data_IF_554329390272
#
_entry.id   IF_554329390272
#
_cell.length_a   1.000
_cell.length_b   1.000
_cell.length_c   1.000
_cell.angle_alpha   90.00
_cell.angle_beta   90.00
_cell.angle_gamma   90.00
#
_symmetry.space_group_name_H-M   'P 1'
#
loop_
_entity.id
_entity.type
_entity.pdbx_description
1 polymer ?
#
# COMPACT_ATOMS: atom_id res chain seq x y z
N UNK A 1 -23.26 -6.48 15.94
CA UNK A 1 -22.31 -7.13 15.47
C UNK A 1 -21.02 -7.68 17.10
N UNK A 2 -21.23 -9.30 16.38
CA UNK A 2 -20.66 -9.57 17.65
C UNK A 2 -19.00 -9.66 17.59
N UNK A 3 -18.15 -9.14 18.42
CA UNK A 3 -16.85 -9.26 18.26
C UNK A 3 -15.91 -10.81 19.00
N UNK A 4 -14.77 -11.03 18.12
CA UNK A 4 -14.04 -11.91 18.74
C UNK A 4 -12.99 -11.57 19.02
N UNK A 5 -12.18 -11.82 20.08
CA UNK A 5 -10.73 -11.61 20.01
C UNK A 5 -10.08 -12.71 20.66
N UNK A 6 -9.27 -12.94 20.05
CA UNK A 6 -8.36 -14.06 19.93
C UNK A 6 -6.55 -12.71 20.38
N UNK A 7 -5.75 -13.95 21.47
CA UNK A 7 -4.33 -13.72 21.86
C UNK A 7 -3.26 -15.21 21.98
N UNK A 8 -2.46 -14.96 21.61
CA UNK A 8 -1.51 -15.82 21.61
C UNK A 8 -1.10 -16.21 23.18
N UNK A 9 -0.22 -17.38 23.53
CA UNK A 9 0.07 -17.61 25.15
C UNK A 9 1.09 -16.76 25.43
N UNK A 10 1.99 -16.05 24.30
CA UNK A 10 3.02 -15.30 24.96
C UNK A 10 3.07 -13.73 25.25
N UNK A 11 2.14 -12.67 24.49
CA UNK A 11 1.63 -11.64 24.78
C UNK A 11 1.16 -11.36 26.87
N UNK A 12 1.79 -10.55 27.04
CA UNK A 12 1.91 -9.91 28.54
C UNK A 12 1.26 -8.82 29.18
N UNK A 13 0.37 -8.01 30.35
CA UNK A 13 -0.28 -7.19 30.76
C UNK A 13 0.18 -5.58 29.80
N UNK A 14 1.46 -5.60 29.79
CA UNK A 14 2.29 -4.59 28.40
C UNK A 14 1.37 -3.96 27.16
N UNK A 15 0.83 -5.14 26.65
CA UNK A 15 -0.03 -5.21 25.60
C UNK A 15 -1.62 -4.84 25.68
N UNK A 16 -2.37 -4.73 26.70
CA UNK A 16 -3.29 -4.71 27.31
C UNK A 16 -3.86 -3.25 26.78
N UNK A 17 -2.84 -1.93 26.77
CA UNK A 17 -3.32 -0.52 25.84
C UNK A 17 -3.38 -0.84 24.34
N UNK A 18 -2.61 -1.47 23.63
CA UNK A 18 -2.80 -1.76 22.40
C UNK A 18 -4.02 -3.05 22.15
N UNK A 19 -3.98 -3.63 22.92
CA UNK A 19 -5.67 -4.59 22.57
C UNK A 19 -6.42 -3.62 22.79
N UNK A 20 -6.96 -2.64 23.81
CA UNK A 20 -7.87 -1.81 23.82
C UNK A 20 -7.95 -0.67 22.51
N UNK A 21 -6.90 -0.46 22.18
CA UNK A 21 -7.09 0.30 21.32
C UNK A 21 -7.38 -0.52 19.48
N UNK A 22 -6.25 -1.49 19.56
CA UNK A 22 -7.37 -2.39 18.45
C UNK A 22 -8.69 -2.54 18.04
N UNK A 23 -9.34 -3.07 19.43
CA UNK A 23 -10.82 -3.49 19.83
C UNK A 23 -11.19 -1.76 19.25
N UNK A 24 -10.89 -1.05 19.92
CA UNK A 24 -11.96 0.01 19.49
C UNK A 24 -11.49 0.29 18.54
N UNK A 25 -10.56 0.48 17.37
CA UNK A 25 -10.36 0.81 15.94
C UNK A 25 -11.36 -0.30 15.11
N UNK A 26 -11.50 -1.56 15.08
CA UNK A 26 -12.47 -2.38 15.15
C UNK A 26 -14.12 -2.05 15.13
N UNK A 27 -14.14 -1.56 16.19
CA UNK A 27 -15.50 -0.67 16.75
C UNK A 27 -15.70 0.47 16.03
N UNK A 28 -14.70 1.38 16.02
CA UNK A 28 -15.09 2.99 15.03
C UNK A 28 -15.16 2.48 13.84
N UNK A 29 -14.83 1.48 12.94
CA UNK A 29 -14.35 1.32 11.71
C UNK A 29 -15.71 -0.15 11.12
N UNK A 30 -16.70 0.19 11.03
CA UNK A 30 -17.37 -0.85 10.60
C UNK A 30 -16.57 -1.83 9.12
N UNK A 31 -16.00 -0.99 8.14
CA UNK A 31 -15.24 -1.27 7.17
C UNK A 31 -14.62 -2.45 7.47
N UNK A 32 -13.81 -2.37 8.33
CA UNK A 32 -12.45 -3.03 9.09
C UNK A 32 -12.98 -4.37 9.79
N UNK A 33 -12.73 -5.35 8.82
CA UNK A 33 -13.99 -7.15 9.53
C UNK A 33 -12.44 -7.53 10.06
N UNK A 34 -11.06 -7.54 9.98
CA UNK A 34 -10.24 -8.18 10.80
C UNK A 34 -9.32 -6.85 11.46
N UNK A 35 -8.39 -6.95 12.17
CA UNK A 35 -7.39 -6.48 12.59
C UNK A 35 -6.42 -7.53 13.76
N UNK A 36 -5.32 -7.83 13.11
CA UNK A 36 -4.30 -8.32 14.17
C UNK A 36 -2.95 -7.44 14.77
N UNK A 37 -2.71 -7.15 15.53
CA UNK A 37 -0.68 -6.93 15.85
C UNK A 37 -0.18 -7.83 15.57
N UNK A 38 1.69 -7.49 15.54
CA UNK A 38 2.55 -8.97 14.98
C UNK A 38 3.48 -7.93 15.66
N UNK A 39 4.91 -9.14 16.27
CA UNK A 39 5.88 -8.00 16.75
C UNK A 39 6.83 -9.37 15.98
N UNK A 40 7.77 -8.90 15.16
CA UNK A 40 8.95 -9.51 14.73
C UNK A 40 8.33 -11.03 14.02
N UNK A 41 7.27 -10.55 13.14
CA UNK A 41 6.62 -11.26 12.40
C UNK A 41 6.18 -12.68 13.31
N UNK A 42 5.50 -12.86 14.35
CA UNK A 42 4.83 -13.57 15.06
C UNK A 42 3.23 -12.61 15.27
N UNK A 43 2.38 -13.34 15.31
CA UNK A 43 0.68 -12.87 15.56
C UNK A 43 0.73 -13.10 16.94
N UNK A 44 0.32 -11.83 17.93
CA UNK A 44 0.02 -11.53 19.40
C UNK A 44 -0.74 -11.66 19.94
N UNK A 45 -1.82 -11.04 18.94
CA UNK A 45 -3.18 -10.79 19.38
C UNK A 45 -4.21 -10.16 18.18
N UNK A 46 -5.65 -10.87 17.95
CA UNK A 46 -6.15 -9.75 16.58
C UNK A 46 -7.29 -9.83 17.36
N UNK A 47 -8.75 -8.77 16.51
CA UNK A 47 -9.74 -8.65 16.63
C UNK A 47 -10.55 -8.79 15.16
N UNK A 48 -11.98 -9.16 15.52
CA UNK A 48 -12.91 -9.47 14.11
C UNK A 48 -13.98 -9.50 14.63
N UNK A 49 -14.69 -9.19 13.59
CA UNK A 49 -16.59 -9.19 13.67
C UNK A 49 -16.74 -9.93 12.92
N UNK A 50 -15.90 -11.13 12.19
CA UNK A 50 -16.16 -12.11 11.42
C UNK A 50 -16.88 -13.10 11.94
N UNK A 51 -18.53 -14.15 11.71
CA UNK A 51 -18.88 -15.26 11.62
C UNK A 51 -18.12 -16.08 11.51
N UNK A 52 -18.22 -17.50 11.87
CA UNK A 52 -17.80 -18.78 11.75
C UNK A 52 -18.51 -19.07 10.45
N UNK A 53 -18.21 -18.71 9.08
CA UNK A 53 -18.60 -19.52 8.15
C UNK A 53 -18.41 -21.36 7.70
N UNK A 54 -19.57 -21.91 7.73
CA UNK A 54 -19.08 -23.04 7.48
C UNK A 54 -18.08 -23.81 6.72
N UNK A 55 -16.79 -24.28 7.33
CA UNK A 55 -15.92 -24.61 6.33
C UNK A 55 -15.81 -25.02 4.33
N UNK A 56 -15.40 -24.43 3.77
CA UNK A 56 -15.16 -24.34 2.14
C UNK A 56 -15.32 -26.07 2.01
N UNK A 57 -16.11 -26.77 0.92
CA UNK A 57 -15.36 -28.22 0.29
C UNK A 57 -14.38 -28.15 0.05
N UNK A 58 -13.85 -29.07 0.66
CA UNK A 58 -12.01 -29.63 0.43
C UNK A 58 -11.33 -28.99 1.64
N UNK A 59 -11.36 -27.82 2.50
CA UNK A 59 -11.04 -27.44 3.76
C UNK A 59 -10.44 -28.75 4.62
N UNK A 60 -9.03 -28.52 4.60
CA UNK A 60 -7.96 -29.54 5.76
C UNK A 60 -8.88 -29.02 7.06
N UNK A 61 -9.18 -31.03 7.88
CA UNK A 61 -9.74 -30.94 8.85
C UNK A 61 -8.67 -29.79 9.92
N UNK A 62 -9.49 -28.84 10.69
CA UNK A 62 -9.12 -27.91 11.63
C UNK A 62 -8.17 -26.26 11.46
N UNK A 63 -8.85 -26.33 9.48
CA UNK A 63 -8.40 -24.90 9.11
C UNK A 63 -9.03 -24.16 9.39
N UNK A 64 -9.76 -22.58 10.24
CA UNK A 64 -10.40 -21.88 10.43
C UNK A 64 -9.82 -21.24 9.86
N UNK A 65 -11.12 -20.20 9.23
CA UNK A 65 -10.67 -18.66 8.62
C UNK A 65 -9.62 -17.49 9.34
N UNK A 66 -9.26 -17.79 10.70
CA UNK A 66 -8.70 -17.18 11.40
C UNK A 66 -7.49 -17.48 11.76
N UNK A 67 -7.11 -18.87 11.25
CA UNK A 67 -6.00 -19.73 11.06
C UNK A 67 -5.47 -19.19 9.57
N UNK A 68 -6.18 -18.90 9.07
CA UNK A 68 -5.40 -18.30 7.49
C UNK A 68 -5.08 -17.10 7.35
N UNK A 69 -6.29 -16.67 8.11
CA UNK A 69 -5.68 -14.70 8.42
C UNK A 69 -4.34 -14.27 8.95
N UNK A 70 -4.19 -15.41 10.38
CA UNK A 70 -2.83 -15.34 10.81
C UNK A 70 -1.96 -15.46 10.44
N UNK A 71 -2.07 -16.72 9.37
CA UNK A 71 -0.73 -17.08 8.51
C UNK A 71 -0.56 -15.56 7.38
N UNK A 72 -1.73 -15.08 7.25
CA UNK A 72 -1.91 -14.02 6.22
C UNK A 72 -0.61 -12.91 6.49
N UNK A 73 -1.21 -12.46 7.54
CA UNK A 73 -0.71 -11.35 8.27
C UNK A 73 1.14 -11.86 8.62
N UNK A 74 1.31 -12.62 9.34
CA UNK A 74 2.97 -13.41 9.35
C UNK A 74 3.49 -13.28 7.81
N UNK A 75 2.77 -14.03 6.95
CA UNK A 75 3.03 -14.04 5.61
C UNK A 75 3.36 -12.27 5.16
N UNK A 76 2.70 -11.41 5.18
CA UNK A 76 2.75 -10.02 4.89
C UNK A 76 3.74 -9.23 5.87
N UNK A 77 4.26 -9.57 6.80
CA UNK A 77 4.98 -8.93 8.01
C UNK A 77 6.30 -9.14 7.50
N UNK A 78 6.84 -10.40 6.60
CA UNK A 78 7.92 -11.03 5.70
C UNK A 78 8.00 -10.33 5.24
N UNK A 79 6.75 -10.18 3.87
CA UNK A 79 6.86 -9.95 2.78
C UNK A 79 7.58 -8.45 3.07
N UNK A 80 6.87 -7.90 3.82
CA UNK A 80 7.05 -5.81 3.72
C UNK A 80 8.50 -5.50 4.42
N UNK A 81 9.49 -6.85 5.25
CA UNK A 81 10.54 -6.33 5.84
C UNK A 81 11.60 -6.94 4.53
N UNK A 82 11.20 -7.96 3.13
CA UNK A 82 11.94 -7.89 1.89
C UNK A 82 11.56 -6.74 1.15
N UNK A 83 10.30 -6.25 1.27
CA UNK A 83 10.34 -4.67 0.42
C UNK A 83 10.64 -4.03 0.89
N UNK A 84 11.18 -3.29 2.24
CA UNK A 84 12.15 -2.74 2.79
C UNK A 84 13.04 -2.74 2.23
N UNK A 85 13.96 -3.53 2.15
CA UNK A 85 15.40 -3.88 1.79
C UNK A 85 15.33 -3.57 0.75
N UNK A 86 14.46 -4.28 -0.31
CA UNK A 86 14.62 -3.68 -1.75
C UNK A 86 14.30 -2.52 -2.06
N UNK A 87 13.76 -1.59 -1.63
CA UNK A 87 13.56 -0.18 -1.26
C UNK A 87 14.54 0.70 -0.72
N UNK A 88 15.72 0.40 -0.31
CA UNK A 88 16.78 0.72 0.31
C UNK A 88 17.28 1.72 -0.31
N UNK A 89 18.01 1.37 -1.83
CA UNK A 89 18.65 1.74 -2.66
C UNK A 89 17.87 3.02 -3.07
N UNK A 90 16.71 3.18 -3.35
CA UNK A 90 16.44 4.63 -3.46
C UNK A 90 16.45 5.78 -2.80
N UNK A 91 17.28 5.42 -1.29
CA UNK A 91 17.17 6.08 -0.15
C UNK A 91 15.88 6.91 -0.12
N UNK A 92 14.90 5.94 0.22
CA UNK A 92 13.35 7.04 0.65
C UNK A 92 13.31 6.34 1.93
N UNK A 93 13.71 6.22 2.85
CA UNK A 93 13.32 5.76 4.12
C UNK A 93 13.16 4.26 4.30
N UNK A 94 12.50 3.84 5.40
CA UNK A 94 11.94 2.73 5.62
C UNK A 94 9.90 2.58 4.82
N UNK A 95 10.26 1.34 4.29
CA UNK A 95 8.82 0.93 4.56
C UNK A 95 8.35 0.73 5.54
N UNK A 96 6.71 1.86 5.63
CA UNK A 96 5.90 2.22 6.65
C UNK A 96 4.37 1.78 6.41
N UNK A 97 4.20 1.64 5.12
CA UNK A 97 2.99 0.72 4.97
C UNK A 97 2.35 0.07 3.51
N UNK A 98 1.76 -1.20 3.51
CA UNK A 98 1.43 -1.78 2.38
C UNK A 98 0.15 -1.67 2.22
N UNK A 99 -0.48 -1.52 0.74
CA UNK A 99 -1.62 -2.05 0.89
C UNK A 99 -1.47 -2.65 -0.53
N UNK A 100 -2.51 -3.68 -0.05
CA UNK A 100 -3.01 -5.17 -1.64
C UNK A 100 -4.69 -4.96 -1.22
N UNK A 101 -5.01 -4.22 -2.75
CA UNK A 101 -6.35 -4.04 -3.36
C UNK A 101 -6.87 -5.15 -4.04
N UNK A 102 -7.65 -6.01 -3.74
CA UNK A 102 -8.27 -7.05 -5.29
C UNK A 102 -9.82 -6.57 -5.41
N UNK A 103 -10.39 -7.45 -6.03
CA UNK A 103 -11.63 -6.97 -6.72
C UNK A 103 -12.56 -7.54 -5.76
N UNK A 104 -12.18 -7.84 -4.59
CA UNK A 104 -13.03 -8.65 -3.51
C UNK A 104 -12.45 -8.40 -2.32
N UNK A 105 -11.63 -7.73 -1.54
CA UNK A 105 -11.41 -6.80 -0.54
C UNK A 105 -9.79 -5.98 -0.34
N UNK A 106 -9.84 -5.68 0.86
CA UNK A 106 -7.86 -5.38 0.89
C UNK A 106 -7.62 -5.51 1.96
N UNK A 107 -5.99 -5.43 1.84
CA UNK A 107 -5.56 -5.52 3.24
C UNK A 107 -4.26 -4.63 3.68
N UNK A 108 -4.26 -4.13 4.39
CA UNK A 108 -3.41 -3.73 4.97
C UNK A 108 -2.31 -3.71 5.87
N UNK A 109 -0.74 -3.42 6.34
CA UNK A 109 -0.14 -3.49 6.72
C UNK A 109 0.77 -2.28 6.84
N UNK A 110 0.97 -1.72 8.19
CA UNK A 110 1.17 -0.52 8.68
C UNK A 110 2.54 -0.73 10.06
N UNK A 111 3.54 -0.13 9.77
CA UNK A 111 4.43 -0.64 10.38
C UNK A 111 3.99 0.61 11.87
N UNK A 112 4.32 0.05 12.97
CA UNK A 112 4.25 0.95 14.06
C UNK A 112 5.58 0.90 14.38
N UNK A 113 6.88 0.32 14.42
CA UNK A 113 7.88 0.86 15.00
C UNK A 113 8.72 -0.34 13.63
N UNK A 114 9.93 -0.53 13.77
CA UNK A 114 10.87 -1.78 13.12
C UNK A 114 10.71 -3.31 13.95
N UNK A 115 10.03 -3.75 12.86
CA UNK A 115 9.59 -5.42 13.79
C UNK A 115 8.04 -5.29 14.01
N UNK A 116 7.13 -4.24 14.87
CA UNK A 116 5.94 -4.29 14.38
C UNK A 116 4.75 -3.95 13.67
N UNK A 117 3.93 -4.69 13.69
CA UNK A 117 2.76 -4.40 12.60
C UNK A 117 1.42 -4.93 13.27
N UNK A 118 0.81 -3.69 12.51
CA UNK A 118 -0.45 -3.72 12.75
C UNK A 118 -1.00 -4.19 11.37
N UNK A 119 -1.63 -5.42 11.11
CA UNK A 119 -2.37 -6.19 9.68
C UNK A 119 -4.20 -5.52 9.55
N UNK A 120 -4.70 -4.99 8.78
CA UNK A 120 -6.38 -4.82 8.78
C UNK A 120 -6.29 -5.49 7.68
N UNK A 121 -8.24 -5.70 7.95
CA UNK A 121 -8.60 -5.81 6.51
C UNK A 121 -9.88 -5.79 5.82
N UNK A 122 -10.16 -6.00 4.92
CA UNK A 122 -11.33 -5.13 4.16
C UNK A 122 -12.02 -6.93 3.46
N UNK A 123 -12.62 -7.32 3.61
CA UNK A 123 -13.92 -8.37 2.93
C UNK A 123 -14.60 -7.63 2.09
N UNK A 124 -15.66 -8.66 1.11
CA UNK A 124 -16.87 -8.43 0.53
C UNK A 124 -17.32 -7.08 0.05
N UNK A 125 -16.50 -5.83 0.01
CA UNK A 125 -16.50 -4.72 0.03
C UNK A 125 -15.54 -3.70 -1.15
N UNK A 126 -15.36 -4.54 -1.76
CA UNK A 126 -14.35 -4.23 -3.36
C UNK A 126 -14.42 -4.50 -5.03
N UNK A 127 -16.09 -4.35 -4.73
CA UNK A 127 -16.87 -4.89 -5.88
C UNK A 127 -17.50 -3.27 -6.11
N UNK A 128 -17.41 -2.80 -7.88
CA UNK A 128 -17.85 -2.26 -8.35
C UNK A 128 -17.64 -0.18 -7.77
N UNK A 129 -16.54 0.25 -8.00
CA UNK A 129 -16.20 1.12 -7.50
C UNK A 129 -14.60 1.58 -8.22
N UNK A 130 -13.98 3.19 -7.76
CA UNK A 130 -13.10 3.16 -8.17
C UNK A 130 -11.88 2.47 -6.81
N UNK A 131 -10.55 2.09 -7.64
CA UNK A 131 -9.68 1.45 -6.49
C UNK A 131 -8.82 2.33 -5.52
N UNK A 132 -8.82 3.42 -6.01
CA UNK A 132 -8.67 4.86 -4.86
C UNK A 132 -9.87 5.38 -4.93
N UNK A 133 -9.68 5.96 -3.49
CA UNK A 133 -11.33 6.46 -3.00
C UNK A 133 -12.35 5.60 -2.47
N UNK A 134 -12.28 4.28 -2.62
CA UNK A 134 -12.82 3.26 -2.30
C UNK A 134 -13.98 3.44 -0.78
N UNK A 135 -14.56 4.21 -0.38
CA UNK A 135 -15.42 4.58 0.90
C UNK A 135 -15.02 3.55 1.81
N UNK A 136 -15.19 2.45 1.74
CA UNK A 136 -15.15 1.18 2.84
C UNK A 136 -13.43 0.96 3.06
N UNK A 137 -12.83 1.72 2.00
CA UNK A 137 -11.13 0.68 1.64
C UNK A 137 -10.72 1.53 2.22
N UNK A 138 -11.18 2.72 1.95
CA UNK A 138 -10.09 4.06 2.81
C UNK A 138 -10.53 4.22 3.94
N UNK A 139 -11.71 4.29 4.73
CA UNK A 139 -12.35 4.03 6.02
C UNK A 139 -11.27 2.96 6.60
N UNK A 140 -11.21 2.10 6.52
CA UNK A 140 -10.65 0.98 7.13
C UNK A 140 -8.97 1.18 7.12
N UNK A 141 -8.37 1.72 5.81
CA UNK A 141 -7.01 2.08 5.63
C UNK A 141 -6.59 3.18 6.49
N UNK A 142 -7.63 4.19 6.78
CA UNK A 142 -7.47 5.53 7.76
C UNK A 142 -6.96 5.04 8.88
N UNK A 143 -8.00 3.86 9.37
CA UNK A 143 -8.09 3.49 11.02
C UNK A 143 -6.83 2.37 11.15
N UNK A 144 -6.23 1.99 10.10
CA UNK A 144 -5.39 1.45 10.52
C UNK A 144 -3.84 2.21 10.69
N UNK A 145 -4.06 3.34 10.04
CA UNK A 145 -2.87 4.73 10.01
C UNK A 145 -3.50 5.33 11.21
N UNK A 146 -4.57 5.39 11.63
CA UNK A 146 -4.50 6.11 12.81
C UNK A 146 -4.41 5.29 14.64
N UNK A 147 -4.24 4.22 14.38
CA UNK A 147 -4.42 3.27 15.39
C UNK A 147 -2.62 3.29 15.07
N UNK A 148 -2.07 2.64 14.07
CA UNK A 148 -0.52 2.81 13.86
C UNK A 148 0.30 4.17 14.49
N UNK A 149 -0.05 5.19 14.08
CA UNK A 149 0.27 6.46 14.98
C UNK A 149 -0.53 6.89 16.07
N UNK A 150 -1.17 6.46 16.66
CA UNK A 150 -1.15 6.11 17.93
C UNK A 150 -0.84 5.26 18.84
N UNK A 151 0.11 4.23 18.64
CA UNK A 151 0.99 2.96 19.09
C UNK A 151 1.88 3.88 19.59
N UNK A 152 2.61 4.48 17.89
CA UNK A 152 3.91 5.04 17.56
C UNK A 152 3.76 6.08 19.28
N UNK A 153 2.72 7.22 19.17
CA UNK A 153 2.76 7.83 20.17
C UNK A 153 2.97 7.51 22.01
N UNK A 154 2.49 6.43 22.02
CA UNK A 154 2.54 5.52 23.21
C UNK A 154 3.92 5.84 23.77
N UNK A 155 5.13 5.59 22.46
CA UNK A 155 6.11 5.43 23.10
C UNK A 155 7.10 6.69 22.36
N UNK A 156 6.37 7.82 22.35
CA UNK A 156 6.54 9.24 22.29
C UNK A 156 6.92 9.20 20.59
N UNK A 157 7.18 8.92 19.79
CA UNK A 157 6.90 8.74 18.25
C UNK A 157 6.48 9.53 17.91
N UNK A 158 6.55 9.98 16.50
CA UNK A 158 5.80 11.20 15.68
C UNK A 158 5.02 10.52 14.64
N UNK A 159 4.00 10.99 14.08
CA UNK A 159 3.51 9.88 12.91
C UNK A 159 4.29 10.36 11.75
N UNK A 160 4.15 9.15 10.83
CA UNK A 160 4.79 8.60 9.57
C UNK A 160 3.69 9.19 8.36
N UNK A 161 2.63 9.70 9.03
CA UNK A 161 1.81 10.25 8.07
C UNK A 161 1.39 9.03 7.06
N UNK A 162 1.14 7.68 7.38
CA UNK A 162 0.77 6.59 6.75
C UNK A 162 -0.44 6.62 5.82
N UNK A 163 -0.30 6.67 4.24
CA UNK A 163 -1.28 7.21 3.25
C UNK A 163 -1.29 8.56 2.94
N UNK A 164 -0.36 9.12 3.45
CA UNK A 164 -0.66 11.05 3.48
C UNK A 164 -1.97 11.35 3.99
N UNK A 165 -2.52 10.77 4.84
CA UNK A 165 -4.28 10.79 5.50
C UNK A 165 -4.33 12.26 6.62
N UNK A 166 -3.08 12.23 7.14
CA UNK A 166 -3.29 13.34 7.86
C UNK A 166 -3.22 14.54 6.77
N UNK A 167 -2.58 15.06 5.68
CA UNK A 167 -2.33 16.05 4.77
C UNK A 167 -2.84 16.36 3.77
N UNK A 168 -3.59 15.23 3.42
CA UNK A 168 -4.80 15.06 2.24
C UNK A 168 -5.47 16.06 2.29
N UNK A 169 -5.96 16.28 1.09
CA UNK A 169 -6.79 17.66 0.71
C UNK A 169 -6.26 18.81 1.13
N UNK A 170 -4.93 19.35 1.51
CA UNK A 170 -4.30 20.62 2.03
C UNK A 170 -2.94 20.50 1.04
N UNK A 171 -3.02 20.36 -0.01
CA UNK A 171 -1.61 20.41 -0.62
C UNK A 171 -1.13 21.84 -0.61
N UNK A 172 -0.14 21.89 0.28
CA UNK A 172 0.98 22.86 0.38
C UNK A 172 1.62 22.85 -1.16
N UNK A 173 1.64 24.31 -1.86
CA UNK A 173 2.09 23.93 -3.30
C UNK A 173 3.88 24.73 -2.76
N UNK A 174 4.19 23.29 -3.85
CA UNK A 174 5.98 23.62 -4.01
C UNK A 174 6.12 24.41 -5.07
N UNK A 175 7.19 25.56 -4.37
CA UNK A 175 7.73 26.51 -4.62
C UNK A 175 8.18 26.37 -6.03
N UNK A 176 8.13 27.14 -7.06
CA UNK A 176 8.70 27.07 -8.50
C UNK A 176 8.66 25.63 -9.29
N UNK A 177 7.17 25.16 -8.80
CA UNK A 177 6.90 23.79 -9.61
C UNK A 177 5.99 24.22 -11.73
N UNK A 178 6.51 25.37 -11.85
CA UNK A 178 5.80 25.99 -13.02
C UNK A 178 7.31 25.63 -14.40
N UNK A 179 6.63 24.75 -15.24
CA UNK A 179 7.63 25.35 -16.52
C UNK A 179 8.82 24.37 -16.51
N UNK A 180 8.64 23.07 -15.75
CA UNK A 180 9.94 22.11 -15.91
C UNK A 180 9.48 21.30 -17.36
N UNK A 181 9.77 20.66 -18.04
CA UNK A 181 9.22 19.51 -19.18
C UNK A 181 9.79 18.26 -18.22
N UNK A 182 8.25 17.28 -18.32
CA UNK A 182 9.16 15.81 -17.84
C UNK A 182 10.12 15.39 -18.30
N UNK A 183 10.89 14.70 -18.16
CA UNK A 183 12.03 13.75 -18.61
C UNK A 183 11.33 12.45 -18.88
N UNK A 184 11.99 12.04 -20.05
CA UNK A 184 11.09 10.84 -20.83
C UNK A 184 12.95 9.57 -21.34
N UNK A 185 12.11 8.92 -20.08
CA UNK A 185 13.30 8.20 -20.18
C UNK A 185 13.03 6.41 -21.21
N UNK A 186 11.63 6.37 -21.36
CA UNK A 186 11.53 5.30 -22.57
C UNK A 186 10.22 5.77 -23.26
N UNK A 187 10.41 5.87 -24.30
CA UNK A 187 8.79 6.24 -25.13
C UNK A 187 8.27 5.30 -25.65
N UNK A 188 6.93 5.24 -25.41
CA UNK A 188 5.87 3.90 -26.35
C UNK A 188 4.74 4.67 -26.57
N UNK A 189 3.84 3.49 -26.70
CA UNK A 189 2.22 4.50 -27.33
C UNK A 189 1.57 4.75 -25.67
N UNK A 190 1.58 4.53 -24.54
CA UNK A 190 1.17 5.41 -23.42
C UNK A 190 1.41 6.55 -23.03
N UNK A 191 2.63 7.05 -24.20
CA UNK A 191 3.60 8.49 -23.59
C UNK A 191 2.35 9.25 -23.46
N UNK A 192 1.49 9.90 -24.09
CA UNK A 192 0.26 10.88 -24.00
C UNK A 192 -0.08 10.88 -22.55
N UNK A 193 -0.69 9.91 -22.39
CA UNK A 193 -1.51 9.81 -21.12
C UNK A 193 -0.49 9.55 -19.33
N UNK A 194 0.90 9.00 -19.70
CA UNK A 194 1.78 9.39 -18.80
C UNK A 194 2.24 10.63 -18.57
N UNK A 195 2.34 11.07 -19.80
CA UNK A 195 2.57 12.83 -19.32
C UNK A 195 1.42 13.85 -19.55
N UNK A 196 0.43 13.72 -19.27
CA UNK A 196 -0.61 14.15 -18.70
C UNK A 196 -1.21 13.50 -16.99
N UNK A 197 -0.21 12.81 -16.67
CA UNK A 197 -0.56 12.24 -15.76
C UNK A 197 0.54 12.29 -14.82
N UNK A 198 2.17 12.70 -14.81
CA UNK A 198 3.02 13.30 -14.37
C UNK A 198 2.70 15.02 -14.22
N UNK A 199 3.39 14.96 -12.47
CA UNK A 199 3.46 16.35 -12.31
C UNK A 199 4.63 16.53 -10.98
N UNK A 200 5.53 17.48 -10.65
CA UNK A 200 6.48 17.95 -9.91
C UNK A 200 5.24 18.04 -8.88
N UNK A 201 4.33 17.99 -8.46
CA UNK A 201 3.58 18.71 -7.59
C UNK A 201 2.82 17.04 -6.99
N UNK A 202 2.54 16.05 -6.75
CA UNK A 202 2.15 14.83 -6.28
C UNK A 202 2.60 13.72 -7.06
N UNK A 203 2.31 13.51 -8.60
CA UNK A 203 2.75 12.24 -9.13
C UNK A 203 4.31 12.29 -10.04
N UNK A 204 5.22 11.82 -9.41
CA UNK A 204 6.52 12.40 -9.49
C UNK A 204 7.26 11.57 -10.83
N UNK A 205 6.98 10.65 -10.71
CA UNK A 205 7.02 9.57 -11.73
C UNK A 205 6.02 8.46 -12.01
N UNK A 206 5.96 7.80 -14.06
CA UNK A 206 5.04 6.89 -14.03
C UNK A 206 5.63 6.25 -14.90
N UNK A 207 5.62 4.45 -14.90
CA UNK A 207 5.82 3.66 -16.13
C UNK A 207 4.76 2.72 -16.42
N UNK A 208 4.61 2.47 -17.72
CA UNK A 208 4.09 1.47 -18.35
C UNK A 208 4.53 0.12 -18.80
N UNK A 209 4.35 -0.45 -18.38
CA UNK A 209 5.21 -2.29 -18.35
C UNK A 209 3.64 -2.55 -19.04
N UNK A 210 4.69 -3.92 -20.08
CA UNK A 210 4.06 -4.64 -20.90
C UNK A 210 4.83 -5.93 -20.78
N UNK A 211 4.69 -7.16 -20.88
CA UNK A 211 5.50 -8.06 -20.85
C UNK A 211 6.75 -8.21 -20.28
N UNK A 212 6.63 -7.69 -18.91
CA UNK A 212 7.62 -7.73 -17.86
C UNK A 212 9.18 -6.40 -18.76
N UNK A 213 8.71 -5.78 -19.68
CA UNK A 213 9.16 -4.55 -20.58
C UNK A 213 8.72 -3.57 -19.75
N UNK A 214 9.29 -2.33 -19.72
CA UNK A 214 8.95 -1.11 -19.29
C UNK A 214 8.87 -0.02 -20.78
N UNK A 215 7.89 -0.34 -21.32
CA UNK A 215 7.59 0.57 -22.29
C UNK A 215 7.27 1.57 -22.47
N UNK A 216 6.98 3.01 -21.47
CA UNK A 216 7.15 3.90 -21.63
C UNK A 216 7.48 4.44 -19.90
N UNK A 217 8.23 5.41 -19.69
CA UNK A 217 8.79 6.02 -18.85
C UNK A 217 8.78 7.18 -19.08
N UNK A 218 8.16 7.96 -17.50
CA UNK A 218 8.25 9.91 -17.79
C UNK A 218 8.61 10.21 -16.32
N UNK A 219 9.11 11.29 -15.71
CA UNK A 219 9.13 11.79 -14.76
C UNK A 219 9.51 13.32 -14.49
N UNK A 220 9.70 13.91 -13.48
CA UNK A 220 9.64 15.33 -12.81
C UNK A 220 10.93 15.13 -11.97
N UNK A 221 11.60 14.10 -11.74
CA UNK A 221 12.81 13.58 -10.87
C UNK A 221 13.87 15.06 -11.00
N UNK A 222 14.18 15.35 -11.77
CA UNK A 222 15.47 16.42 -12.53
C UNK A 222 14.50 17.50 -12.04
N UNK A 223 13.14 18.16 -11.51
CA UNK A 223 12.97 19.49 -11.26
C UNK A 223 13.21 19.85 -10.18
N UNK A 224 13.57 20.99 -10.16
CA UNK A 224 14.10 22.11 -9.20
C UNK A 224 13.53 22.05 -7.70
N UNK A 225 12.67 22.35 -8.00
CA UNK A 225 11.59 21.87 -6.47
C UNK A 225 11.65 20.75 -5.90
N UNK A 226 12.06 19.37 -6.73
CA UNK A 226 12.41 18.50 -5.79
C UNK A 226 13.29 18.66 -5.55
N UNK A 227 14.33 18.92 -5.43
CA UNK A 227 16.12 19.25 -5.22
C UNK A 227 16.23 18.56 -3.67
N UNK A 228 15.21 19.34 -2.41
CA UNK A 228 15.30 18.84 -0.94
C UNK A 228 14.83 17.24 -0.88
N UNK A 229 14.40 16.69 -1.75
CA UNK A 229 14.11 14.82 -1.73
C UNK A 229 15.66 14.51 -2.13
N UNK A 230 16.45 14.62 -2.81
CA UNK A 230 17.67 14.49 -3.52
C UNK A 230 18.90 14.92 -2.97
N UNK A 231 18.88 15.02 -1.33
CA UNK A 231 20.26 14.90 -0.81
C UNK A 231 21.30 13.80 -0.89
N UNK A 232 20.73 12.80 -0.99
CA UNK A 232 21.55 11.07 -0.57
C UNK A 232 21.95 10.65 -1.70
N UNK A 233 20.67 10.84 -2.91
CA UNK A 233 21.03 10.54 -4.03
C UNK A 233 20.57 11.00 -5.43
N UNK A 234 21.16 11.14 -6.33
CA UNK A 234 21.17 11.76 -7.49
C UNK A 234 19.89 11.19 -8.34
N UNK A 235 18.64 12.25 -8.68
CA UNK A 235 17.89 12.10 -9.75
C UNK A 235 18.45 10.44 -10.97
N UNK A 236 19.28 11.00 -11.85
CA UNK A 236 19.66 9.56 -12.65
C UNK A 236 19.77 8.61 -11.85
N UNK A 237 20.32 8.36 -10.65
CA UNK A 237 20.42 7.38 -9.86
C UNK A 237 19.16 6.52 -9.72
N UNK A 238 18.41 7.68 -8.45
CA UNK A 238 17.54 7.33 -8.33
C UNK A 238 15.95 6.55 -9.57
N UNK A 239 16.40 7.22 -11.01
CA UNK A 239 15.80 7.05 -11.86
C UNK A 239 15.97 5.64 -12.59
N UNK A 240 17.42 5.07 -12.84
CA UNK A 240 17.41 4.23 -12.48
C UNK A 240 17.41 2.64 -12.09
N UNK A 241 17.41 3.12 -10.71
CA UNK A 241 16.63 2.17 -9.63
C UNK A 241 15.09 1.96 -9.91
N UNK A 242 14.39 2.94 -10.46
CA UNK A 242 12.74 2.89 -10.54
C UNK A 242 12.42 2.28 -11.66
N UNK A 243 13.15 2.74 -12.56
CA UNK A 243 13.30 1.69 -14.04
C UNK A 243 13.48 -0.39 -14.13
N UNK A 244 14.44 -0.21 -13.06
CA UNK A 244 14.68 -1.67 -12.67
C UNK A 244 13.59 -2.29 -11.71
N UNK A 245 13.19 -1.62 -10.40
CA UNK A 245 11.91 -1.99 -9.96
C UNK A 245 10.68 -2.01 -10.40
N UNK A 246 10.56 -1.40 -11.63
CA UNK A 246 8.84 -1.18 -12.04
C UNK A 246 9.09 -2.57 -13.18
N UNK A 247 10.38 -3.33 -13.39
CA UNK A 247 10.37 -4.31 -14.17
C UNK A 247 9.74 -6.08 -13.38
N UNK A 248 10.43 -5.63 -11.97
CA UNK A 248 10.36 -6.41 -11.17
C UNK A 248 9.04 -6.85 -10.19
N UNK A 249 8.14 -5.36 -10.28
CA UNK A 249 6.72 -5.34 -9.70
C UNK A 249 5.99 -6.44 -9.88
N UNK A 250 5.76 -6.62 -11.72
CA UNK A 250 4.85 -7.86 -11.85
C UNK A 250 4.85 -9.65 -11.30
N UNK A 251 6.50 -9.25 -10.98
CA UNK A 251 6.71 -10.64 -10.40
C UNK A 251 6.31 -10.61 -8.63
N UNK A 252 6.76 -9.42 -8.06
CA UNK A 252 6.12 -9.42 -6.85
C UNK A 252 5.45 -9.20 -6.90
N UNK A 253 3.89 -8.69 -7.98
CA UNK A 253 2.29 -8.36 -7.72
C UNK A 253 2.09 -10.01 -7.96
N UNK A 254 2.51 -11.12 -8.13
CA UNK A 254 1.97 -12.05 -8.92
C UNK A 254 2.13 -13.24 -7.62
N UNK A 255 3.85 -12.45 -6.77
CA UNK A 255 3.89 -13.81 -5.30
C UNK A 255 2.78 -12.78 -4.35
N UNK A 256 2.17 -11.73 -4.46
CA UNK A 256 1.70 -11.13 -3.25
C UNK A 256 0.06 -11.78 -3.56
N UNK A 257 -0.65 -12.03 -4.58
CA UNK A 257 -1.56 -12.06 -5.41
C UNK A 257 -2.06 -13.27 -5.14
N UNK A 258 -1.14 -14.37 -4.99
CA UNK A 258 -0.86 -15.75 -4.94
C UNK A 258 -1.12 -16.01 -3.34
N UNK A 259 -0.79 -15.53 -2.37
CA UNK A 259 -0.38 -15.61 -1.34
C UNK A 259 -2.27 -14.98 -0.91
N UNK A 260 -2.49 -13.64 -1.08
CA UNK A 260 -3.66 -13.49 -0.62
C UNK A 260 -5.09 -13.78 -1.16
N UNK A 261 -5.07 -14.38 -2.49
CA UNK A 261 -6.13 -14.37 -3.27
C UNK A 261 -7.00 -15.79 -2.33
N UNK A 262 -6.28 -16.59 -1.45
CA UNK A 262 -7.27 -17.98 -1.03
C UNK A 262 -8.04 -17.23 0.09
N UNK A 263 -7.74 -16.06 0.96
CA UNK A 263 -8.43 -15.00 2.11
C UNK A 263 -9.40 -13.75 1.46
N UNK A 264 -8.92 -13.17 0.58
CA UNK A 264 -9.40 -11.80 0.31
C UNK A 264 -10.34 -11.95 -1.05
N UNK A 265 -9.76 -12.84 -1.78
CA UNK A 265 -10.80 -13.50 -3.29
C UNK A 265 -10.23 -12.49 -4.22
N UNK A 266 -10.91 -12.36 -5.60
CA UNK A 266 -10.11 -11.51 -6.65
C UNK A 266 -8.61 -11.61 -7.41
N UNK A 267 -8.44 -10.76 -8.10
CA UNK A 267 -7.36 -10.40 -8.53
C UNK A 267 -6.27 -9.20 -7.85
N UNK A 268 -5.12 -9.11 -7.44
CA UNK A 268 -4.99 -8.45 -7.14
C UNK A 268 -4.78 -6.78 -8.31
N UNK A 269 -5.02 -6.19 -7.76
CA UNK A 269 -5.65 -4.43 -8.70
C UNK A 269 -4.62 -3.35 -8.37
N UNK A 270 -4.60 -3.28 -7.44
CA UNK A 270 -3.83 -2.32 -6.70
C UNK A 270 -2.89 -2.69 -5.80
N UNK A 271 -1.20 -2.16 -5.69
CA UNK A 271 -1.00 -2.32 -4.54
C UNK A 271 0.04 -1.11 -4.24
N UNK A 272 0.37 -0.36 -3.16
CA UNK A 272 0.79 0.69 -2.44
C UNK A 272 2.23 -0.08 -1.10
N UNK A 273 2.98 0.59 -1.85
CA UNK A 273 4.16 0.68 -1.30
C UNK A 273 4.58 2.11 -0.46
N UNK A 274 4.20 2.36 0.48
CA UNK A 274 4.04 3.38 1.35
C UNK A 274 5.83 3.81 2.23
N UNK A 275 6.79 4.84 1.96
CA UNK A 275 8.12 4.61 2.47
C UNK A 275 7.67 6.20 3.30
N UNK A 276 8.58 6.36 4.55
CA UNK A 276 9.01 7.50 4.77
C UNK A 276 9.14 8.64 4.11
N UNK A 277 9.80 9.31 3.13
CA UNK A 277 9.69 9.90 1.92
C UNK A 277 8.18 9.46 0.86
N UNK A 278 7.81 8.64 0.74
CA UNK A 278 6.52 8.54 -0.40
C UNK A 278 5.96 7.36 -0.71
N UNK A 279 5.73 7.15 -1.90
CA UNK A 279 4.82 5.54 -2.28
C UNK A 279 5.24 5.85 -3.76
N UNK A 280 5.61 4.31 -3.78
CA UNK A 280 5.33 3.24 -4.95
C UNK A 280 3.66 3.02 -4.99
N UNK A 281 3.36 2.65 -6.44
CA UNK A 281 2.23 2.28 -6.86
C UNK A 281 2.14 1.47 -8.10
N UNK A 282 1.51 0.57 -7.83
CA UNK A 282 1.16 -0.61 -9.05
C UNK A 282 -0.55 -0.57 -8.90
N UNK A 283 -0.85 -0.37 -10.83
CA UNK A 283 -2.27 -0.93 -11.26
C UNK A 283 -2.25 -2.00 -12.07
N UNK A 284 -2.44 -2.56 -12.06
CA UNK A 284 -2.74 -3.69 -13.01
C UNK A 284 -3.96 -3.36 -13.84
N UNK A 285 -3.44 -3.37 -15.35
CA UNK A 285 -4.23 -2.94 -16.80
C UNK A 285 -4.68 -4.36 -17.41
N UNK A 286 -3.80 -5.38 -17.41
CA UNK A 286 -4.21 -6.70 -18.12
C UNK A 286 -3.20 -7.74 -16.72
N UNK A 287 -3.71 -9.17 -18.04
CA UNK A 287 -2.41 -9.65 -18.16
C UNK A 287 -0.73 -9.32 -18.61
N UNK A 288 -0.38 -9.65 -17.55
CA UNK A 288 1.29 -9.05 -17.62
C UNK A 288 1.29 -7.55 -17.85
N UNK A 289 0.36 -6.70 -17.27
CA UNK A 289 0.28 -5.24 -18.10
C UNK A 289 -0.06 -4.64 -16.82
N UNK A 290 0.44 -3.68 -16.40
CA UNK A 290 0.13 -2.68 -15.58
C UNK A 290 0.94 -1.72 -15.54
N UNK A 291 0.63 -0.43 -14.44
CA UNK A 291 1.44 1.27 -14.35
C UNK A 291 1.70 1.20 -13.52
N UNK A 292 3.10 1.25 -13.29
CA UNK A 292 3.56 1.77 -11.68
C UNK A 292 4.25 3.77 -11.56
N UNK A 293 3.67 3.94 -10.57
CA UNK A 293 4.01 5.55 -10.34
C UNK A 293 4.69 5.50 -9.06
N UNK A 294 5.50 6.71 -9.01
CA UNK A 294 6.07 6.91 -8.01
C UNK A 294 5.42 8.34 -7.09
N UNK A 295 5.87 9.03 -6.13
CA UNK A 295 5.39 9.95 -5.01
C UNK A 295 6.93 9.81 -4.48
N UNK A 296 7.56 10.91 -4.32
CA UNK A 296 8.85 10.92 -3.56
C UNK A 296 8.20 12.37 -2.32
N UNK A 297 7.34 12.72 -1.95
CA UNK A 297 6.53 13.54 -1.05
C UNK A 297 5.33 12.96 -0.05
N UNK A 298 5.91 12.27 1.11
CA UNK A 298 5.19 11.54 1.75
C UNK A 298 3.43 12.67 2.13
N UNK A 299 3.41 13.54 2.26
CA UNK A 299 2.39 14.54 2.22
C UNK A 299 1.59 14.32 0.93
N UNK A 300 1.95 13.44 0.00
CA UNK A 300 1.06 13.98 -1.54
C UNK A 300 0.86 12.09 -1.97
N UNK A 301 0.75 10.93 -0.81
CA UNK A 301 0.43 9.81 -1.27
C UNK A 301 -0.84 9.93 -1.54
N UNK A 302 -1.68 10.29 -1.07
CA UNK A 302 -3.30 10.37 -1.28
C UNK A 302 -3.11 10.88 -2.63
N UNK A 303 -2.76 12.00 -2.60
CA UNK A 303 -3.32 12.69 -4.30
C UNK A 303 -2.84 12.05 -5.91
N UNK A 304 -1.50 11.50 -5.43
CA UNK A 304 -0.50 10.75 -6.16
C UNK A 304 -1.26 8.99 -6.41
N UNK A 305 -1.93 8.84 -5.55
CA UNK A 305 -2.97 7.41 -5.51
C UNK A 305 -4.01 7.59 -6.13
N UNK A 306 -4.52 8.54 -5.97
CA UNK A 306 -5.83 9.13 -6.70
C UNK A 306 -5.70 9.32 -7.94
N UNK A 307 -4.63 9.98 -8.78
CA UNK A 307 -4.06 10.58 -10.18
C UNK A 307 -3.65 8.89 -10.89
N UNK A 308 -3.02 8.08 -9.88
CA UNK A 308 -2.44 6.58 -10.41
C UNK A 308 -3.61 5.83 -11.06
N UNK A 309 -5.00 5.91 -9.83
CA UNK A 309 -6.12 5.15 -10.14
C UNK A 309 -6.83 5.55 -11.66
N UNK A 310 -7.00 6.94 -11.54
CA UNK A 310 -7.53 7.97 -12.87
C UNK A 310 -6.75 7.48 -14.33
N UNK A 311 -5.32 7.41 -14.07
CA UNK A 311 -4.28 7.21 -15.00
C UNK A 311 -4.63 5.45 -15.61
N UNK A 312 -4.85 5.12 -14.70
CA UNK A 312 -4.98 3.17 -14.74
C UNK A 312 -6.16 3.31 -15.33
N UNK A 313 -7.09 3.84 -15.15
CA UNK A 313 -8.59 3.49 -15.71
C UNK A 313 -8.58 4.06 -17.22
N UNK A 314 -7.74 5.12 -17.60
CA UNK A 314 -7.88 5.71 -19.09
C UNK A 314 -6.63 4.59 -19.86
N UNK A 315 -6.01 3.87 -19.06
CA UNK A 315 -4.86 2.97 -19.59
C UNK A 315 -5.76 1.59 -20.21
N UNK A 316 -6.24 0.95 -19.29
CA UNK A 316 -7.44 -0.23 -19.22
C UNK A 316 -8.09 0.14 -20.47
N UNK A 317 -7.98 -0.80 -21.44
CA UNK A 317 -8.63 -1.01 -22.58
C UNK A 317 -10.16 -1.39 -22.27
N UNK A 318 -11.28 -0.20 -22.25
CA UNK A 318 -12.69 -0.83 -22.45
C UNK A 318 -12.73 -2.09 -23.13
N UNK A 319 -12.92 -3.19 -22.79
CA UNK A 319 -13.38 -4.44 -23.38
C UNK A 319 -14.72 -4.12 -24.33
N UNK A 320 -14.19 -5.15 -25.32
CA UNK A 320 -14.82 -5.19 -26.39
C UNK A 320 -16.67 -4.98 -26.14
#
# INVERSE_FOLDING_TARGET
MELYEEEAEHPGPEFDTTRHACRAAVVKSPALHYLAHYSNGVFDFGVDVLGDPPPPPGALPGGTRREELKRLGRHLTFQATALDRALHEARTGRLIRTVLHTGEGALFCDSVVPTEHVVGLVLDHAGTGPLAGHPAVDEADRAVAELATALRAELSLGSLNPGGWETFGAPRPLPGAAGARPHVAVRGEALAQCLAAVAPSDLHLVAHVAGDEVRTMVDHLDHPALGPFFKQVAAPARRRFYLGFARELGALATRLNRAVRPVVGGLLARLVLDVEMGALYYYRLGPREYVAGVTIDQARVGEADVRMSALAARLTPSGP
#
